data_IF_603884080633
#
_entry.id   IF_603884080633
#
_cell.length_a   1.000
_cell.length_b   1.000
_cell.length_c   1.000
_cell.angle_alpha   90.00
_cell.angle_beta   90.00
_cell.angle_gamma   90.00
#
_symmetry.space_group_name_H-M   'P 1'
#
loop_
_entity.id
_entity.type
_entity.pdbx_description
1 polymer ?
#
# COMPACT_ATOMS: atom_id res chain seq x y z
N UNK A 1 6.55 -2.71 -32.25
CA UNK A 1 7.82 -3.31 -31.28
C UNK A 1 6.91 -2.63 -29.85
N UNK A 2 6.16 -1.45 -29.85
CA UNK A 2 6.08 -1.56 -28.33
C UNK A 2 4.78 -2.70 -28.18
N UNK A 3 3.82 -3.10 -28.51
CA UNK A 3 3.23 -3.72 -28.57
C UNK A 3 3.66 -5.19 -27.58
N UNK A 4 4.26 -5.70 -28.15
CA UNK A 4 5.24 -6.71 -26.85
C UNK A 4 5.68 -6.60 -25.19
N UNK A 5 6.11 -5.14 -25.63
CA UNK A 5 6.29 -4.52 -24.24
C UNK A 5 4.88 -4.06 -23.15
N UNK A 6 4.07 -3.90 -24.18
CA UNK A 6 3.01 -3.73 -23.22
C UNK A 6 2.27 -4.53 -22.97
N UNK A 7 2.70 -6.05 -23.46
CA UNK A 7 1.74 -7.31 -23.34
C UNK A 7 2.32 -7.91 -22.34
N UNK A 8 3.83 -7.91 -22.40
CA UNK A 8 4.78 -8.46 -21.00
C UNK A 8 4.30 -7.81 -19.68
N UNK A 9 4.23 -6.00 -20.01
CA UNK A 9 3.82 -5.83 -18.84
C UNK A 9 2.78 -5.86 -18.23
N UNK A 10 1.42 -5.92 -19.02
CA UNK A 10 0.40 -6.07 -18.70
C UNK A 10 -0.17 -7.72 -18.27
N UNK A 11 1.08 -8.93 -18.19
CA UNK A 11 0.50 -9.87 -17.99
C UNK A 11 1.31 -10.53 -16.50
N UNK A 12 2.75 -9.64 -16.23
CA UNK A 12 3.58 -9.20 -15.46
C UNK A 12 2.52 -8.98 -14.03
N UNK A 13 2.07 -7.56 -14.08
CA UNK A 13 1.19 -6.45 -13.07
C UNK A 13 0.16 -7.83 -12.99
N UNK A 14 0.03 -8.45 -13.79
CA UNK A 14 -1.72 -9.42 -13.81
C UNK A 14 -1.38 -10.60 -12.56
N UNK A 15 -0.25 -11.25 -12.78
CA UNK A 15 0.17 -12.14 -12.11
C UNK A 15 0.98 -11.54 -10.51
N UNK A 16 1.48 -10.66 -10.82
CA UNK A 16 1.56 -9.92 -9.16
C UNK A 16 0.33 -9.56 -8.42
N UNK A 17 -0.41 -9.04 -9.04
CA UNK A 17 -1.63 -8.98 -8.50
C UNK A 17 -2.40 -10.11 -7.95
N UNK A 18 -2.30 -10.98 -8.88
CA UNK A 18 -3.04 -12.48 -8.28
C UNK A 18 -2.05 -12.86 -7.01
N UNK A 19 -0.63 -12.75 -7.22
CA UNK A 19 0.14 -13.27 -6.20
C UNK A 19 -0.02 -12.64 -4.90
N UNK A 20 -0.27 -11.05 -4.87
CA UNK A 20 -0.35 -10.03 -3.46
C UNK A 20 -1.89 -10.92 -3.39
N UNK A 21 -2.84 -10.71 -3.69
CA UNK A 21 -4.10 -11.65 -3.41
C UNK A 21 -4.15 -12.69 -2.84
N UNK A 22 -3.36 -13.69 -3.00
CA UNK A 22 -3.06 -14.71 -2.64
C UNK A 22 -2.20 -14.75 -1.74
N UNK A 23 -1.54 -13.92 -1.33
CA UNK A 23 -0.54 -13.87 -0.11
C UNK A 23 -1.80 -13.09 0.74
N UNK A 24 -2.57 -11.83 0.58
CA UNK A 24 -3.61 -11.35 1.43
C UNK A 24 -4.34 -12.72 1.63
N UNK A 25 -4.76 -13.15 1.12
CA UNK A 25 -5.74 -14.80 1.90
C UNK A 25 -5.25 -15.62 2.16
N UNK A 26 -4.04 -15.90 2.14
CA UNK A 26 -3.40 -17.01 2.96
C UNK A 26 -2.75 -16.43 3.99
N UNK A 27 -2.11 -15.30 4.29
CA UNK A 27 -1.90 -14.60 5.37
C UNK A 27 -3.11 -14.17 6.37
N UNK A 28 -4.22 -13.78 5.71
CA UNK A 28 -5.69 -13.74 6.51
C UNK A 28 -5.73 -15.35 6.84
N UNK A 29 -5.78 -16.32 6.35
CA UNK A 29 -6.38 -17.19 6.99
C UNK A 29 -4.96 -18.18 7.95
N UNK A 30 -4.11 -17.76 7.42
CA UNK A 30 -2.94 -18.51 8.24
C UNK A 30 -2.90 -17.93 9.82
N UNK A 31 -2.78 -16.33 9.89
CA UNK A 31 -3.16 -15.58 11.16
C UNK A 31 -4.69 -16.21 11.79
N UNK A 32 -5.29 -16.51 11.54
CA UNK A 32 -7.00 -17.26 12.12
C UNK A 32 -6.83 -18.33 12.50
N UNK A 33 -5.38 -18.87 11.71
CA UNK A 33 -5.47 -20.38 12.46
C UNK A 33 -3.96 -20.56 13.12
N UNK A 34 -3.63 -19.99 13.36
CA UNK A 34 -2.19 -19.88 14.24
C UNK A 34 -2.48 -19.25 15.67
N UNK A 35 -2.14 -19.78 16.20
CA UNK A 35 -1.83 -19.34 17.89
C UNK A 35 -0.51 -18.95 18.34
N UNK A 36 0.30 -18.41 17.46
CA UNK A 36 1.48 -17.99 17.74
C UNK A 36 1.70 -16.32 18.29
N UNK A 37 2.41 -16.40 18.52
CA UNK A 37 2.92 -14.71 19.33
C UNK A 37 2.79 -13.59 18.31
N UNK A 38 2.10 -12.83 19.34
CA UNK A 38 1.98 -11.29 18.10
C UNK A 38 3.08 -10.50 18.96
N UNK A 39 3.67 -9.97 17.59
CA UNK A 39 4.96 -8.81 18.16
C UNK A 39 4.38 -7.60 17.10
N UNK A 40 4.73 -6.39 18.12
CA UNK A 40 4.12 -4.71 17.56
C UNK A 40 6.13 -4.12 17.30
N UNK A 41 6.27 -3.38 16.52
CA UNK A 41 7.61 -2.57 17.12
C UNK A 41 7.04 -1.23 17.46
N UNK A 42 8.23 -1.08 18.04
CA UNK A 42 7.64 0.73 18.66
C UNK A 42 8.87 1.19 18.53
N UNK A 43 8.61 2.83 18.65
CA UNK A 43 9.78 3.52 19.02
C UNK A 43 9.92 4.48 19.94
N UNK A 44 9.00 3.43 20.87
CA UNK A 44 9.46 4.45 22.23
C UNK A 44 10.11 4.91 23.05
N UNK A 45 11.29 3.66 22.92
CA UNK A 45 12.77 3.82 23.43
C UNK A 45 13.55 4.25 22.27
N UNK A 46 12.85 4.85 21.34
CA UNK A 46 13.69 5.42 20.18
C UNK A 46 14.68 6.45 20.72
N UNK A 47 15.97 6.54 20.84
CA UNK A 47 16.90 6.94 21.78
C UNK A 47 17.65 6.77 23.05
N UNK A 48 16.53 5.55 23.50
CA UNK A 48 17.22 5.32 24.65
C UNK A 48 18.58 4.83 24.64
N UNK A 49 19.51 5.41 25.98
CA UNK A 49 20.08 5.14 26.35
C UNK A 49 20.19 3.45 27.09
N UNK A 50 20.92 2.64 26.58
CA UNK A 50 21.29 1.47 27.03
C UNK A 50 21.90 0.91 28.36
N UNK A 51 20.76 0.20 29.65
CA UNK A 51 21.04 0.02 31.07
C UNK A 51 22.82 -0.84 30.71
N UNK A 52 22.73 -1.52 29.78
CA UNK A 52 23.51 -2.29 29.82
C UNK A 52 24.50 -2.08 28.79
N UNK A 53 25.84 -1.84 28.96
CA UNK A 53 26.56 -1.55 27.50
C UNK A 53 26.91 -2.56 26.58
N UNK A 54 26.33 -2.58 25.90
CA UNK A 54 26.21 -3.82 24.94
C UNK A 54 28.53 -2.89 24.62
N UNK A 55 29.46 -4.22 24.95
CA UNK A 55 30.65 -3.84 24.55
C UNK A 55 31.06 -2.86 23.20
N UNK A 56 31.11 -1.76 23.13
CA UNK A 56 31.71 -1.16 22.05
C UNK A 56 32.67 -0.37 23.06
N UNK A 57 33.60 0.29 21.98
CA UNK A 57 34.90 1.06 22.23
C UNK A 57 34.80 2.56 22.70
N UNK A 58 35.43 3.04 23.48
CA UNK A 58 35.72 4.47 23.52
C UNK A 58 35.31 5.49 22.94
N UNK A 59 34.43 6.18 23.30
CA UNK A 59 33.89 6.95 22.07
C UNK A 59 32.31 6.77 21.62
N UNK A 60 31.85 5.25 21.50
CA UNK A 60 30.83 5.29 20.75
C UNK A 60 29.77 5.23 22.03
N UNK A 61 28.67 6.11 21.41
CA UNK A 61 27.28 6.30 22.31
C UNK A 61 26.87 5.30 21.40
N UNK A 62 25.89 4.32 21.97
CA UNK A 62 24.95 2.84 21.84
C UNK A 62 23.49 3.84 22.32
N UNK A 63 22.30 4.17 21.17
CA UNK A 63 20.79 3.84 21.40
C UNK A 63 20.06 2.53 20.81
N UNK A 64 18.96 2.58 21.77
CA UNK A 64 18.40 1.31 21.40
C UNK A 64 17.32 2.36 20.10
N UNK A 65 17.04 1.61 19.04
CA UNK A 65 16.16 2.72 17.98
C UNK A 65 14.76 1.76 17.97
N UNK A 66 14.65 0.77 18.60
CA UNK A 66 13.40 -0.07 17.78
C UNK A 66 13.28 -0.57 19.24
N UNK A 67 11.74 -1.32 19.94
CA UNK A 67 11.55 -1.66 21.24
C UNK A 67 10.67 -2.68 20.07
N UNK A 68 10.66 -3.81 20.69
CA UNK A 68 9.95 -5.37 20.29
C UNK A 68 9.08 -6.07 21.49
N UNK A 69 8.09 -5.30 21.03
CA UNK A 69 7.03 -6.13 22.51
C UNK A 69 6.17 -7.45 21.76
N UNK A 70 6.36 -8.58 22.42
CA UNK A 70 5.47 -9.75 21.97
C UNK A 70 4.52 -10.45 22.82
N UNK A 71 3.49 -10.87 22.34
CA UNK A 71 2.62 -11.31 23.17
C UNK A 71 2.28 -12.63 22.89
N UNK A 72 2.64 -13.73 24.04
CA UNK A 72 2.37 -15.13 23.54
C UNK A 72 1.16 -15.68 23.47
N UNK A 73 0.45 -14.98 24.20
CA UNK A 73 -1.16 -15.31 24.11
C UNK A 73 -1.65 -13.97 23.51
N UNK A 74 -1.81 -13.79 22.14
CA UNK A 74 -2.76 -12.44 21.43
C UNK A 74 -3.99 -12.64 22.07
N UNK A 75 -4.68 -11.56 22.77
CA UNK A 75 -6.51 -11.92 22.36
C UNK A 75 -7.25 -11.52 20.78
N UNK A 76 -8.46 -11.77 20.72
CA UNK A 76 -8.91 -12.07 19.17
C UNK A 76 -8.36 -10.03 18.76
N UNK A 77 -8.78 -9.52 19.72
CA UNK A 77 -8.32 -8.14 19.47
C UNK A 77 -7.12 -7.51 18.85
N UNK A 78 -6.34 -7.99 19.56
CA UNK A 78 -4.87 -7.73 19.32
C UNK A 78 -4.08 -8.96 17.72
N UNK A 79 -5.02 -9.89 17.67
CA UNK A 79 -4.72 -10.61 16.42
C UNK A 79 -5.22 -9.85 15.32
N UNK A 80 -6.31 -9.11 15.22
CA UNK A 80 -7.33 -8.55 14.02
C UNK A 80 -6.61 -7.38 13.94
N UNK A 81 -6.19 -6.91 14.95
CA UNK A 81 -5.09 -5.54 15.08
C UNK A 81 -3.87 -5.98 14.02
N UNK A 82 -3.42 -6.96 14.14
CA UNK A 82 -1.90 -7.29 13.70
C UNK A 82 -2.26 -7.40 12.34
N UNK A 83 -3.20 -8.26 12.33
CA UNK A 83 -3.74 -8.55 10.77
C UNK A 83 -4.21 -7.16 9.70
N UNK A 84 -4.61 -6.33 10.48
CA UNK A 84 -4.76 -4.78 10.35
C UNK A 84 -3.84 -4.13 9.71
N UNK A 85 -2.78 -4.43 10.33
CA UNK A 85 -1.20 -3.86 9.60
C UNK A 85 -0.85 -4.35 8.87
N UNK A 86 -0.66 -5.45 8.25
CA UNK A 86 -0.45 -6.18 7.01
C UNK A 86 -1.08 -6.13 5.98
N UNK A 87 -2.44 -6.66 6.19
CA UNK A 87 -3.73 -7.03 4.71
C UNK A 87 -3.81 -5.81 4.23
N UNK A 88 -3.98 -4.43 4.69
CA UNK A 88 -4.26 -3.52 3.64
C UNK A 88 -3.53 -3.45 2.85
N UNK A 89 -2.48 -3.34 2.94
CA UNK A 89 -0.98 -3.19 1.73
C UNK A 89 -1.23 -4.00 0.71
N UNK A 90 -1.44 -5.54 0.99
CA UNK A 90 -1.57 -6.67 0.21
C UNK A 90 -2.78 -6.46 -0.81
N UNK A 91 -4.33 -5.90 -0.18
CA UNK A 91 -5.11 -5.78 -0.86
C UNK A 91 -5.01 -4.69 -1.95
N UNK A 92 -4.55 -3.10 -1.32
CA UNK A 92 -4.37 -2.32 -2.39
C UNK A 92 -3.42 -2.38 -3.45
N UNK A 93 -2.47 -3.26 -3.06
CA UNK A 93 -1.66 -3.54 -4.02
C UNK A 93 -2.07 -4.26 -4.85
N UNK A 94 -2.84 -5.54 -4.54
CA UNK A 94 -3.26 -6.17 -6.06
C UNK A 94 -4.63 -5.73 -6.31
N UNK A 95 -5.20 -4.80 -5.92
CA UNK A 95 -6.41 -3.92 -6.52
C UNK A 95 -5.60 -2.61 -7.61
N UNK A 96 -4.54 -1.82 -6.95
CA UNK A 96 -3.92 -0.88 -8.39
C UNK A 96 -3.42 -1.79 -9.57
N UNK A 97 -2.44 -3.16 -8.94
CA UNK A 97 -1.90 -3.91 -10.22
C UNK A 97 -3.21 -4.13 -10.88
N UNK A 98 -4.09 -5.13 -10.86
CA UNK A 98 -5.31 -5.44 -11.36
C UNK A 98 -5.81 -3.81 -12.13
N UNK A 99 -5.96 -2.90 -11.49
CA UNK A 99 -6.69 -1.74 -12.02
C UNK A 99 -5.45 -1.47 -13.73
N UNK A 100 -4.63 -1.12 -13.28
CA UNK A 100 -3.28 -1.11 -14.06
C UNK A 100 -3.25 -1.97 -15.32
N UNK A 101 -3.07 -3.36 -15.04
CA UNK A 101 -2.90 -4.07 -16.18
C UNK A 101 -4.81 -4.35 -17.07
N UNK A 102 -5.90 -3.73 -16.42
CA UNK A 102 -6.70 -3.46 -17.17
C UNK A 102 -6.74 -2.25 -17.90
N UNK A 103 -6.03 -1.17 -17.93
CA UNK A 103 -5.69 0.27 -18.49
C UNK A 103 -4.82 -0.76 -19.19
N UNK A 104 -3.75 -1.25 -19.07
CA UNK A 104 -2.78 -2.18 -20.14
C UNK A 104 -3.50 -2.86 -21.26
N UNK A 105 -4.32 -3.95 -20.86
CA UNK A 105 -5.39 -4.05 -21.52
C UNK A 105 -6.04 -3.41 -22.69
N UNK A 106 -6.72 -2.51 -22.38
CA UNK A 106 -7.66 -1.70 -22.98
C UNK A 106 -6.69 -1.13 -23.87
N UNK A 107 -5.69 -0.27 -23.88
CA UNK A 107 -4.79 0.06 -24.29
C UNK A 107 -4.27 -0.60 -25.81
N UNK A 108 -4.26 -2.17 -25.74
CA UNK A 108 -4.01 -2.74 -26.64
C UNK A 108 -4.43 -3.12 -27.47
N UNK A 109 -6.17 -2.88 -26.94
CA UNK A 109 -7.36 -3.72 -27.52
C UNK A 109 -8.10 -2.61 -28.60
N UNK A 110 -8.35 -1.12 -27.65
CA UNK A 110 -8.67 -0.19 -28.30
C UNK A 110 -7.99 0.74 -28.68
N UNK A 111 -6.49 1.15 -28.63
CA UNK A 111 -5.71 2.33 -28.56
C UNK A 111 -5.48 3.27 -27.55
N UNK A 112 -4.13 3.61 -27.57
CA UNK A 112 -4.11 4.64 -26.12
C UNK A 112 -4.96 5.57 -25.87
N UNK A 113 -5.58 6.63 -27.20
CA UNK A 113 -6.52 7.84 -27.23
C UNK A 113 -7.46 7.18 -26.96
N UNK A 114 -8.41 6.53 -26.49
CA UNK A 114 -9.47 6.60 -26.70
C UNK A 114 -10.64 7.00 -24.84
N UNK A 115 -11.81 7.29 -24.77
CA UNK A 115 -12.48 7.86 -24.04
C UNK A 115 -12.08 6.58 -22.89
N UNK A 116 -12.28 5.47 -23.37
CA UNK A 116 -12.48 4.16 -22.05
C UNK A 116 -10.79 4.00 -22.05
N UNK A 117 -10.06 4.21 -21.89
CA UNK A 117 -8.26 4.42 -21.81
C UNK A 117 -8.57 5.44 -20.90
N UNK A 118 -8.85 6.79 -21.34
CA UNK A 118 -8.60 8.00 -20.26
C UNK A 118 -9.40 7.80 -19.11
N UNK A 119 -10.64 6.98 -18.90
CA UNK A 119 -11.64 6.95 -18.02
C UNK A 119 -10.96 5.93 -16.94
N UNK A 120 -10.57 4.63 -17.21
CA UNK A 120 -9.58 3.99 -16.65
C UNK A 120 -8.51 4.43 -16.11
N UNK A 121 -7.87 5.16 -16.74
CA UNK A 121 -6.70 5.51 -16.39
C UNK A 121 -6.66 6.73 -15.11
N UNK A 122 -7.87 7.71 -15.37
CA UNK A 122 -8.20 8.41 -13.84
C UNK A 122 -9.03 7.82 -12.90
N UNK A 123 -9.57 6.66 -13.35
CA UNK A 123 -10.09 6.27 -12.27
C UNK A 123 -8.98 5.19 -10.74
N UNK A 124 -8.11 4.83 -12.00
CA UNK A 124 -6.90 4.22 -11.46
C UNK A 124 -6.06 5.17 -10.51
N UNK A 125 -5.65 6.01 -11.38
CA UNK A 125 -5.08 7.49 -10.31
C UNK A 125 -5.51 8.05 -9.10
N UNK A 126 -7.41 8.01 -9.59
CA UNK A 126 -7.56 8.36 -8.10
C UNK A 126 -7.74 7.26 -6.68
N UNK A 127 -7.72 5.92 -7.23
CA UNK A 127 -8.19 4.47 -6.48
C UNK A 127 -6.27 4.86 -5.33
N UNK A 128 -5.26 5.09 -6.38
CA UNK A 128 -3.87 5.23 -5.80
C UNK A 128 -3.82 6.35 -4.98
N UNK A 129 -4.21 7.93 -5.33
CA UNK A 129 -4.43 8.92 -4.89
C UNK A 129 -4.83 9.02 -3.09
N UNK A 130 -6.23 8.19 -3.33
CA UNK A 130 -7.26 8.14 -2.33
C UNK A 130 -6.77 7.09 -1.13
N UNK A 131 -6.65 5.74 -2.34
CA UNK A 131 -6.27 4.92 -1.30
C UNK A 131 -5.05 4.56 -0.55
N UNK A 132 -4.05 5.34 -0.99
CA UNK A 132 -2.49 4.94 -0.08
C UNK A 132 -2.69 5.77 1.05
N UNK A 133 -3.34 7.21 1.36
CA UNK A 133 -3.26 7.84 2.45
C UNK A 133 -4.44 7.08 3.29
N UNK A 134 -5.70 6.36 2.66
CA UNK A 134 -6.43 5.46 3.43
C UNK A 134 -6.12 4.59 4.12
N UNK A 135 -5.00 3.47 3.15
CA UNK A 135 -4.53 2.39 3.66
C UNK A 135 -3.29 2.87 4.84
N UNK A 136 -2.78 3.57 4.51
CA UNK A 136 -1.91 4.33 5.55
C UNK A 136 -2.70 4.20 7.34
N UNK A 137 -3.81 5.18 6.65
CA UNK A 137 -4.61 5.63 8.22
C UNK A 137 -4.86 4.07 8.81
N UNK A 138 -5.79 3.40 8.49
CA UNK A 138 -5.72 1.93 8.41
C UNK A 138 -5.08 1.12 9.09
N UNK A 139 -3.54 1.37 8.26
CA UNK A 139 -2.48 0.32 9.51
C UNK A 139 -2.48 1.23 10.80
N UNK A 140 -1.98 2.71 10.49
CA UNK A 140 -1.92 3.34 11.65
C UNK A 140 -2.49 3.19 12.74
N UNK A 141 -3.61 2.84 12.54
CA UNK A 141 -5.11 3.17 13.41
C UNK A 141 -4.77 2.02 14.33
N UNK A 142 -4.81 0.62 13.18
CA UNK A 142 -4.64 -0.60 13.90
C UNK A 142 -3.20 -1.01 14.76
N UNK A 143 -2.14 -0.54 14.67
CA UNK A 143 -1.11 -0.54 15.00
C UNK A 143 -1.38 0.43 16.55
N UNK A 144 -1.71 1.34 16.71
CA UNK A 144 -1.59 2.30 17.59
C UNK A 144 -2.42 1.67 18.86
N UNK A 145 -4.14 0.96 18.16
CA UNK A 145 -4.73 -0.06 18.91
C UNK A 145 -3.98 -0.91 19.49
N UNK A 146 -3.27 -1.85 18.62
CA UNK A 146 -1.96 -3.02 19.34
C UNK A 146 -0.97 -2.32 20.31
N UNK A 147 -0.47 -1.39 20.33
CA UNK A 147 0.33 -1.09 20.95
C UNK A 147 -0.54 -0.41 22.44
N UNK A 148 -1.58 0.38 22.14
CA UNK A 148 -2.30 0.70 23.63
C UNK A 148 -3.09 -0.17 24.39
N UNK A 149 -2.94 -1.59 23.62
CA UNK A 149 -3.55 -3.10 24.25
C UNK A 149 -2.53 -3.58 25.37
N UNK A 150 -1.63 -3.65 24.32
CA UNK A 150 0.14 -4.23 25.20
C UNK A 150 0.41 -2.81 26.11
N UNK A 151 0.52 -1.76 26.20
CA UNK A 151 1.28 -0.91 26.81
C UNK A 151 0.36 0.34 27.16
N UNK A 152 -0.39 0.53 27.73
CA UNK A 152 -1.70 1.56 28.14
C UNK A 152 -1.18 3.11 28.55
N UNK A 153 0.26 2.64 28.78
CA UNK A 153 0.97 4.34 29.44
C UNK A 153 1.63 4.97 28.59
N UNK A 154 2.13 3.90 27.40
CA UNK A 154 3.09 4.34 25.80
C UNK A 154 2.11 5.35 25.14
N UNK A 155 1.63 6.42 25.22
CA UNK A 155 0.93 7.29 23.85
C UNK A 155 0.89 6.91 23.07
N UNK A 156 0.44 6.23 21.87
CA UNK A 156 0.31 5.84 20.42
C UNK A 156 -0.65 6.38 19.79
N UNK A 157 -0.46 8.03 19.21
CA UNK A 157 -1.08 8.37 18.05
C UNK A 157 -0.80 7.31 17.18
N UNK A 158 -2.33 7.71 16.28
CA UNK A 158 -2.03 6.91 14.84
C UNK A 158 -1.37 7.50 13.97
N UNK A 159 -0.25 7.21 13.81
CA UNK A 159 1.18 7.73 12.36
C UNK A 159 0.62 7.01 11.50
N UNK A 160 0.52 8.31 10.06
CA UNK A 160 0.76 7.77 8.57
C UNK A 160 1.80 6.99 8.31
N UNK A 161 1.68 5.56 8.52
CA UNK A 161 2.56 4.74 7.85
C UNK A 161 2.64 4.32 6.75
N UNK A 162 3.18 4.63 5.41
CA UNK A 162 3.34 4.38 4.72
C UNK A 162 3.85 5.01 3.21
N UNK A 163 3.77 4.68 1.89
CA UNK A 163 4.72 5.34 1.07
C UNK A 163 3.15 6.40 0.92
N UNK A 164 3.38 7.78 1.34
CA UNK A 164 2.56 8.74 1.08
C UNK A 164 3.15 9.52 -0.37
N UNK A 165 4.61 9.14 -0.75
CA UNK A 165 4.85 9.50 -2.24
C UNK A 165 3.59 8.95 -3.27
N UNK A 166 2.98 7.91 -2.98
CA UNK A 166 2.60 7.75 -4.25
C UNK A 166 1.35 8.50 -4.68
N UNK A 167 1.25 9.20 -3.53
CA UNK A 167 -0.08 10.65 -4.04
C UNK A 167 0.26 10.81 -5.33
N UNK A 168 1.56 11.82 -5.56
CA UNK A 168 2.40 11.91 -6.78
C UNK A 168 1.58 11.58 -7.84
N UNK A 169 2.06 9.94 -8.01
CA UNK A 169 1.71 9.35 -9.60
C UNK A 169 0.36 9.35 -9.38
N UNK A 170 -0.47 8.90 -8.70
CA UNK A 170 -1.52 8.90 -8.42
C UNK A 170 -2.39 10.00 -8.89
N UNK A 171 -1.95 11.35 -8.75
CA UNK A 171 -2.76 12.49 -9.01
C UNK A 171 -2.12 12.93 -10.38
N UNK A 172 -0.80 12.44 -11.11
CA UNK A 172 -0.22 12.92 -12.38
C UNK A 172 -1.20 11.72 -13.05
N UNK A 173 -1.20 10.74 -13.08
CA UNK A 173 -2.44 9.72 -13.35
C UNK A 173 -3.66 10.33 -13.55
N UNK A 174 -4.36 10.88 -12.79
CA UNK A 174 -5.30 11.75 -12.75
C UNK A 174 -5.53 12.67 -13.84
N UNK A 175 -4.58 13.41 -13.80
CA UNK A 175 -4.68 14.92 -14.88
C UNK A 175 -4.37 14.24 -16.21
N UNK A 176 -3.15 13.01 -16.45
CA UNK A 176 -2.89 12.64 -17.67
C UNK A 176 -4.38 12.14 -18.21
N UNK A 177 -5.01 11.22 -17.19
CA UNK A 177 -6.50 10.82 -17.49
C UNK A 177 -7.19 11.68 -18.57
N UNK A 178 -7.00 12.86 -17.73
CA UNK A 178 -8.24 13.89 -18.36
C UNK A 178 -7.96 14.70 -19.67
N UNK A 179 -6.51 14.97 -19.51
CA UNK A 179 -6.17 15.13 -21.24
C UNK A 179 -5.65 14.76 -21.78
N UNK A 180 -5.99 13.32 -21.67
CA UNK A 180 -6.55 12.34 -22.68
C UNK A 180 -7.90 12.13 -22.89
N UNK A 181 -8.73 12.63 -22.18
CA UNK A 181 -10.17 12.51 -22.51
C UNK A 181 -10.26 13.87 -23.29
N UNK A 182 -9.85 14.84 -22.88
CA UNK A 182 -10.52 16.03 -23.54
C UNK A 182 -9.69 15.84 -25.14
N UNK A 183 -8.61 15.33 -25.21
CA UNK A 183 -7.94 15.14 -26.47
C UNK A 183 -8.78 14.29 -27.58
N UNK A 184 -9.39 13.55 -27.01
CA UNK A 184 -10.22 12.44 -27.42
C UNK A 184 -11.86 13.41 -28.18
N UNK A 185 -12.03 14.33 -26.91
CA UNK A 185 -13.00 15.06 -27.18
C UNK A 185 -13.12 16.60 -28.05
N UNK A 186 -11.57 16.46 -28.19
CA UNK A 186 -11.77 17.74 -29.29
C UNK A 186 -11.35 16.85 -30.79
N UNK A 187 -10.82 15.85 -31.14
CA UNK A 187 -10.56 15.39 -31.93
C UNK A 187 -11.94 14.98 -32.79
N UNK A 188 -12.90 14.12 -31.68
CA UNK A 188 -14.24 14.45 -31.94
C UNK A 188 -14.71 15.66 -32.75
N UNK A 189 -15.01 16.08 -32.12
CA UNK A 189 -15.48 17.45 -32.78
C UNK A 189 -15.35 18.33 -33.98
N UNK A 190 -13.97 18.00 -34.04
CA UNK A 190 -12.92 18.22 -35.73
C UNK A 190 -13.60 17.24 -36.79
N UNK A 191 -13.66 16.23 -36.24
CA UNK A 191 -14.10 14.98 -37.49
C UNK A 191 -15.79 15.26 -37.60
N UNK A 192 -16.57 15.50 -36.87
CA UNK A 192 -17.94 15.93 -36.91
C UNK A 192 -17.87 17.49 -37.64
N UNK A 193 -17.67 18.33 -37.83
CA UNK A 193 -17.12 19.29 -38.85
C UNK A 193 -17.09 19.01 -40.35
N UNK A 194 -17.23 18.60 -40.86
CA UNK A 194 -16.86 17.77 -42.45
C UNK A 194 -18.33 17.23 -42.82
#
# INVERSE_FOLDING_TARGET
>A
MHTRITRILASATFVLAVLLGLAFLGTGVSHLLDDGAVCVQTDFWANASLADKVSTGEGVQESSSVTRLCQDAPSAGQRAADLGSELPWLLFGSLALLRFSRVLKAVMREGPFTHAVANRLTVLGWSVALGTPLTALVVGWSQSRLVDSMSPNIGSGPALEGPLVLIIPGLAAVIIGKFMSDGVRMREDLEGTI
#
